data_IF_973557948303
#
_entry.id   IF_973557948303
#
_cell.length_a   1.000
_cell.length_b   1.000
_cell.length_c   1.000
_cell.angle_alpha   90.00
_cell.angle_beta   90.00
_cell.angle_gamma   90.00
#
_symmetry.space_group_name_H-M   'P 1'
#
loop_
_entity.id
_entity.type
_entity.pdbx_description
1 polymer ?
#
# COMPACT_ATOMS: atom_id res chain seq x y z
N UNK A 1 -10.67 4.89 28.36
CA UNK A 1 -10.23 6.18 27.26
C UNK A 1 -9.42 5.76 26.35
N UNK A 2 -9.84 6.90 25.17
CA UNK A 2 -8.85 6.59 24.05
C UNK A 2 -7.04 7.52 24.05
N UNK A 3 -6.12 6.96 23.72
CA UNK A 3 -5.11 8.04 23.40
C UNK A 3 -4.97 8.50 22.34
N UNK A 4 -5.33 7.86 21.07
CA UNK A 4 -5.05 9.01 19.48
C UNK A 4 -6.02 8.32 18.91
N UNK A 5 -6.44 9.08 17.72
CA UNK A 5 -7.55 8.67 16.66
C UNK A 5 -7.14 8.52 15.10
N UNK A 6 -6.89 8.08 14.82
CA UNK A 6 -7.17 7.83 13.33
C UNK A 6 -8.46 7.26 12.15
N UNK A 7 -8.41 7.57 11.05
CA UNK A 7 -8.90 7.35 9.98
C UNK A 7 -8.67 6.50 8.99
N UNK A 8 -9.81 5.76 8.52
CA UNK A 8 -9.43 4.56 7.54
C UNK A 8 -9.61 5.15 6.35
N UNK A 9 -9.59 4.96 4.53
CA UNK A 9 -10.28 4.63 3.32
C UNK A 9 -11.20 6.52 3.13
N UNK A 10 -10.97 7.01 3.71
CA UNK A 10 -11.35 8.72 3.60
C UNK A 10 -10.90 9.86 2.60
N UNK A 11 -12.04 10.04 2.28
CA UNK A 11 -11.70 11.35 1.73
C UNK A 11 -10.74 12.13 1.81
N UNK A 12 -10.11 12.92 0.96
CA UNK A 12 -9.15 14.40 1.60
C UNK A 12 -10.76 14.93 2.32
N UNK A 13 -11.44 15.29 1.86
CA UNK A 13 -12.48 16.36 2.75
C UNK A 13 -12.64 16.08 3.89
N UNK A 14 -12.99 14.42 3.92
CA UNK A 14 -13.53 13.63 4.96
C UNK A 14 -12.40 13.89 6.23
N UNK A 15 -11.23 13.76 5.48
CA UNK A 15 -9.55 14.00 6.70
C UNK A 15 -9.54 15.22 6.89
N UNK A 16 -9.84 16.20 6.12
CA UNK A 16 -9.92 17.59 6.58
C UNK A 16 -11.06 18.05 8.08
N UNK A 17 -11.95 17.82 7.49
CA UNK A 17 -13.07 18.00 8.29
C UNK A 17 -12.95 17.23 9.77
N UNK A 18 -12.61 16.00 10.10
CA UNK A 18 -12.10 14.96 11.07
C UNK A 18 -11.37 15.92 11.69
N UNK A 19 -10.23 16.41 11.05
CA UNK A 19 -8.86 16.71 11.76
C UNK A 19 -9.30 18.25 12.55
N UNK A 20 -9.83 19.13 12.28
CA UNK A 20 -10.86 20.37 12.54
C UNK A 20 -11.07 20.13 13.73
N UNK A 21 -11.93 18.77 13.62
CA UNK A 21 -13.10 18.72 15.30
C UNK A 21 -11.48 18.12 16.33
N UNK A 22 -10.93 17.39 15.95
CA UNK A 22 -10.05 16.49 16.69
C UNK A 22 -8.75 15.99 15.94
N UNK A 23 -7.27 16.59 16.40
CA UNK A 23 -6.17 16.36 15.82
C UNK A 23 -6.15 14.69 15.62
N UNK A 24 -6.11 14.62 14.16
CA UNK A 24 -6.10 13.02 13.63
C UNK A 24 -4.19 12.59 14.00
N UNK A 25 -4.39 11.69 14.27
CA UNK A 25 -2.77 10.96 15.02
C UNK A 25 -2.49 9.88 13.43
N UNK A 26 -3.34 9.57 12.86
CA UNK A 26 -2.41 8.45 11.56
C UNK A 26 -4.43 8.23 10.96
N UNK A 27 -3.77 8.36 9.28
CA UNK A 27 -4.49 7.86 7.87
C UNK A 27 -4.20 6.47 7.46
N UNK A 28 -4.88 5.06 7.36
CA UNK A 28 -4.69 4.34 6.96
C UNK A 28 -5.48 4.14 5.54
N UNK A 29 -4.36 3.94 4.88
CA UNK A 29 -4.36 3.57 2.99
C UNK A 29 -4.24 3.04 2.42
N UNK A 30 -4.61 2.29 1.15
CA UNK A 30 -4.41 1.11 0.07
C UNK A 30 -2.75 2.19 -0.25
N UNK A 31 -1.78 1.79 -0.18
CA UNK A 31 -0.60 2.43 -1.18
C UNK A 31 1.07 1.28 -0.84
N UNK A 32 0.92 0.90 -2.33
CA UNK A 32 2.04 -0.22 -2.36
C UNK A 32 2.55 0.75 -3.82
N UNK A 33 4.54 -0.06 -4.44
CA UNK A 33 4.35 -0.02 -5.68
C UNK A 33 3.30 -0.29 -6.78
N UNK A 34 2.34 -0.64 -6.72
CA UNK A 34 1.00 -0.63 -7.85
C UNK A 34 -0.26 -0.14 -7.38
N UNK A 35 -0.44 0.77 -6.31
CA UNK A 35 -1.64 1.69 -5.72
C UNK A 35 -1.02 2.43 -5.20
N UNK A 36 -1.25 3.72 -6.43
CA UNK A 36 -0.63 4.98 -5.88
C UNK A 36 -1.34 5.93 -6.16
N UNK A 37 -2.60 5.96 -6.18
CA UNK A 37 -4.00 7.10 -6.39
C UNK A 37 -3.59 7.84 -4.88
N UNK A 38 -3.62 7.35 -3.75
CA UNK A 38 -3.37 8.48 -2.40
C UNK A 38 -2.16 9.58 -2.73
N UNK A 39 -1.25 9.04 -3.74
CA UNK A 39 0.10 10.35 -4.22
C UNK A 39 -0.58 11.27 -4.30
N UNK A 40 -1.81 11.46 -4.98
CA UNK A 40 -2.11 13.01 -6.00
C UNK A 40 -2.84 13.94 -4.41
N UNK A 41 -3.47 13.02 -3.77
CA UNK A 41 -4.05 14.04 -2.63
C UNK A 41 -4.15 13.67 -1.19
N UNK A 42 -4.19 12.28 -1.00
CA UNK A 42 -4.40 12.07 0.23
C UNK A 42 -2.70 11.76 1.59
N UNK A 43 -1.65 11.70 0.84
CA UNK A 43 -0.63 11.64 0.81
C UNK A 43 0.22 12.60 1.17
N UNK A 44 0.12 14.20 0.44
CA UNK A 44 0.24 15.52 0.50
C UNK A 44 -0.58 16.16 1.36
N UNK A 45 -1.50 15.82 2.12
CA UNK A 45 -2.72 15.85 3.12
C UNK A 45 -2.08 15.63 4.21
N UNK A 46 -1.78 14.29 3.97
CA UNK A 46 -1.40 13.78 5.59
C UNK A 46 -0.06 14.61 6.16
N UNK A 47 0.86 14.83 5.31
CA UNK A 47 2.21 15.81 5.56
C UNK A 47 1.50 17.37 5.63
N UNK A 48 0.83 18.15 4.71
CA UNK A 48 0.42 19.16 5.31
C UNK A 48 -0.12 19.23 6.83
N UNK A 49 -0.39 18.65 7.03
CA UNK A 49 -1.69 18.02 8.16
C UNK A 49 -0.76 17.66 9.56
N UNK A 50 0.52 16.77 8.93
CA UNK A 50 1.27 16.30 10.37
C UNK A 50 0.92 15.17 10.90
N UNK A 51 -0.18 14.21 10.04
CA UNK A 51 -0.74 13.16 10.59
C UNK A 51 0.33 11.99 9.81
N UNK A 52 0.31 10.73 10.80
CA UNK A 52 1.08 9.53 10.04
C UNK A 52 0.40 8.84 9.10
N UNK A 53 1.08 8.42 8.52
CA UNK A 53 0.47 7.62 6.84
C UNK A 53 0.84 6.07 7.18
N UNK A 54 -0.11 5.22 7.43
CA UNK A 54 -0.55 3.67 7.55
C UNK A 54 -0.63 3.02 6.64
N UNK A 55 0.06 3.05 5.41
CA UNK A 55 -0.27 1.74 4.01
C UNK A 55 -0.42 0.64 4.42
N UNK A 56 -2.42 0.10 4.18
CA UNK A 56 -2.56 -1.28 4.16
C UNK A 56 -1.68 -1.74 2.97
N UNK A 57 -1.98 -3.00 2.75
CA UNK A 57 -1.36 -4.18 1.54
C UNK A 57 -0.42 -3.50 0.74
N UNK A 58 0.62 -2.64 2.03
CA UNK A 58 1.79 -2.68 0.79
C UNK A 58 2.75 -3.62 -0.22
N UNK A 59 2.28 -4.84 -0.15
CA UNK A 59 2.82 -5.83 -1.16
C UNK A 59 1.91 -6.33 -2.58
N UNK A 60 0.67 -5.41 -2.37
CA UNK A 60 0.00 -5.53 -3.63
C UNK A 60 -1.00 -6.74 -3.36
N UNK A 61 -1.51 -6.94 -1.75
CA UNK A 61 -2.19 -7.84 -1.00
C UNK A 61 -1.54 -9.09 -1.58
N UNK A 62 -0.16 -9.66 -1.48
CA UNK A 62 0.63 -10.13 -1.94
C UNK A 62 0.98 -10.39 -3.05
N UNK A 63 0.48 -9.94 -4.07
CA UNK A 63 1.51 -10.36 -5.41
C UNK A 63 2.41 -9.81 -5.45
N UNK A 64 3.54 -9.33 -4.81
CA UNK A 64 4.85 -8.78 -4.50
C UNK A 64 5.27 -10.03 -3.90
N UNK A 65 4.87 -10.65 -2.87
CA UNK A 65 5.26 -11.70 -2.26
C UNK A 65 4.79 -13.23 -2.72
N UNK A 66 4.94 -13.83 -4.04
CA UNK A 66 5.11 -14.69 -4.55
C UNK A 66 3.71 -15.36 -5.38
N UNK A 67 2.67 -14.58 -4.83
CA UNK A 67 1.24 -14.77 -5.62
C UNK A 67 1.10 -14.25 -6.60
N UNK A 68 2.11 -13.76 -7.53
CA UNK A 68 2.05 -13.16 -9.37
C UNK A 68 2.18 -14.41 -9.59
N UNK A 69 3.12 -15.41 -9.60
CA UNK A 69 3.72 -16.81 -10.01
C UNK A 69 2.49 -18.04 -9.88
N UNK A 70 1.50 -18.06 -8.89
CA UNK A 70 0.93 -18.95 -8.48
C UNK A 70 -0.65 -19.05 -9.28
N UNK A 71 -1.25 -19.68 -8.65
CA UNK A 71 -2.64 -19.72 -9.35
C UNK A 71 -3.42 -18.38 -8.17
N UNK A 72 -4.23 -17.36 -8.99
CA UNK A 72 -5.03 -16.74 -8.01
C UNK A 72 -6.29 -17.35 -7.20
N UNK A 73 -6.10 -17.72 -6.22
CA UNK A 73 -6.91 -17.79 -4.84
C UNK A 73 -8.85 -17.05 -5.40
N UNK A 74 -9.58 -17.71 -4.75
CA UNK A 74 -10.64 -17.42 -5.26
C UNK A 74 -11.02 -15.65 -4.66
N UNK A 75 -10.81 -15.89 -3.23
CA UNK A 75 -11.14 -14.06 -2.86
C UNK A 75 -10.39 -13.28 -3.97
N UNK A 76 -9.08 -13.05 -4.24
CA UNK A 76 -8.37 -12.67 -4.92
C UNK A 76 -8.50 -12.46 -6.33
N UNK A 77 -9.16 -13.31 -6.77
CA UNK A 77 -9.67 -13.60 -8.49
C UNK A 77 -11.08 -12.87 -8.31
N UNK A 78 -11.60 -11.97 -7.18
CA UNK A 78 -12.50 -11.08 -7.34
C UNK A 78 -12.01 -9.82 -7.78
N UNK A 79 -10.73 -9.39 -7.58
CA UNK A 79 -10.21 -8.12 -8.34
C UNK A 79 -10.04 -7.91 -9.59
N UNK A 80 -10.17 -6.99 -10.15
CA UNK A 80 -10.03 -6.79 -11.89
C UNK A 80 -8.91 -6.77 -12.23
N UNK A 81 -7.84 -6.56 -11.36
CA UNK A 81 -6.45 -6.63 -11.44
C UNK A 81 -5.57 -7.80 -11.52
N UNK A 82 -6.35 -9.19 -11.03
CA UNK A 82 -6.13 -10.45 -11.26
C UNK A 82 -6.65 -11.43 -11.95
N UNK A 83 -7.35 -10.64 -12.80
CA UNK A 83 -8.28 -11.44 -13.77
C UNK A 83 -7.92 -11.50 -15.37
N UNK A 84 -7.64 -12.64 -16.10
CA UNK A 84 -7.49 -12.24 -17.82
C UNK A 84 -6.21 -11.84 -17.80
N UNK A 85 -6.46 -10.95 -19.09
CA UNK A 85 -5.31 -10.21 -19.46
C UNK A 85 -5.09 -9.11 -18.65
N UNK A 86 -5.57 -8.68 -17.23
CA UNK A 86 -4.66 -8.12 -16.27
C UNK A 86 -3.92 -8.71 -15.53
N UNK A 87 -3.79 -9.65 -15.11
CA UNK A 87 -3.48 -10.58 -14.40
C UNK A 87 -2.44 -10.51 -15.41
N UNK A 88 -1.78 -10.95 -17.03
CA UNK A 88 -0.85 -11.52 -17.39
C UNK A 88 -0.26 -10.06 -17.47
N UNK A 89 -0.52 -8.86 -18.00
CA UNK A 89 -0.04 -7.69 -17.65
C UNK A 89 0.81 -7.33 -16.41
N UNK A 90 0.35 -7.39 -15.29
CA UNK A 90 0.60 -7.19 -13.86
C UNK A 90 1.37 -8.05 -13.71
N UNK A 91 1.50 -9.40 -13.99
CA UNK A 91 2.80 -10.17 -14.36
C UNK A 91 4.35 -9.47 -14.75
N UNK A 92 4.24 -8.94 -16.15
CA UNK A 92 5.14 -8.42 -16.75
C UNK A 92 5.98 -7.47 -15.75
N UNK A 93 4.60 -6.68 -15.03
CA UNK A 93 5.74 -5.80 -13.51
C UNK A 93 6.19 -6.62 -12.81
N UNK A 94 5.50 -7.67 -12.33
CA UNK A 94 6.05 -8.19 -11.59
C UNK A 94 7.57 -8.81 -11.69
N UNK A 95 7.75 -9.18 -13.16
CA UNK A 95 8.99 -9.95 -13.40
C UNK A 95 10.04 -8.41 -13.63
N UNK A 96 9.69 -7.42 -13.80
CA UNK A 96 10.50 -6.23 -13.97
C UNK A 96 11.21 -6.44 -12.29
N UNK A 97 10.03 -5.99 -11.51
CA UNK A 97 10.33 -6.24 -9.64
C UNK A 97 11.59 -7.15 -9.52
N UNK A 98 11.34 -8.68 -9.91
CA UNK A 98 11.46 -9.66 -9.54
C UNK A 98 13.29 -9.47 -10.30
N UNK A 99 14.03 -9.01 -11.15
CA UNK A 99 14.95 -8.86 -11.67
C UNK A 99 15.66 -7.74 -10.92
N UNK A 100 14.75 -6.46 -10.54
CA UNK A 100 15.19 -5.76 -9.64
C UNK A 100 15.69 -6.24 -8.49
N UNK A 101 14.86 -6.86 -7.63
CA UNK A 101 15.23 -7.33 -6.57
C UNK A 101 16.43 -8.43 -6.59
N UNK A 102 16.53 -9.16 -7.81
CA UNK A 102 18.06 -9.83 -7.53
C UNK A 102 19.37 -9.04 -7.99
N UNK A 103 19.21 -7.66 -8.26
CA UNK A 103 20.43 -6.88 -8.49
C UNK A 103 20.75 -6.47 -7.53
N UNK A 104 19.33 -6.37 -6.44
CA UNK A 104 19.86 -5.89 -4.94
C UNK A 104 19.95 -7.10 -3.85
N UNK A 105 19.98 -8.11 -4.51
CA UNK A 105 20.17 -9.27 -3.28
C UNK A 105 19.13 -9.83 -2.55
N UNK A 106 18.04 -9.25 -2.97
CA UNK A 106 16.95 -9.67 -1.77
C UNK A 106 15.70 -10.05 -2.67
N UNK A 107 14.68 -10.07 -1.96
CA UNK A 107 13.39 -10.48 -2.20
C UNK A 107 12.17 -9.66 -2.60
N UNK A 108 11.48 -9.79 -4.02
CA UNK A 108 10.71 -8.52 -4.19
C UNK A 108 9.63 -8.30 -3.47
N UNK A 109 9.54 -8.72 -2.22
CA UNK A 109 8.61 -8.83 -1.15
C UNK A 109 9.38 -7.70 -0.56
N UNK A 110 10.40 -7.49 0.06
CA UNK A 110 11.31 -6.74 0.90
C UNK A 110 11.90 -5.88 -0.10
N UNK A 111 11.93 -5.44 -1.24
CA UNK A 111 12.04 -4.66 -2.33
C UNK A 111 10.85 -3.71 -2.24
N UNK A 112 9.70 -4.41 -2.46
CA UNK A 112 8.33 -3.27 -2.45
C UNK A 112 8.26 -2.82 -1.24
N UNK A 113 8.03 -3.55 0.06
CA UNK A 113 8.45 -3.27 1.36
C UNK A 113 9.09 -1.81 1.51
N UNK A 114 10.36 -1.73 1.18
CA UNK A 114 11.69 -1.32 1.45
C UNK A 114 11.42 0.16 0.43
N UNK A 115 10.52 0.09 -0.74
CA UNK A 115 9.64 1.01 -1.38
C UNK A 115 9.24 2.43 -0.64
N UNK A 116 8.08 1.06 -0.21
CA UNK A 116 6.98 1.75 0.72
C UNK A 116 7.67 2.42 1.78
N UNK A 117 8.81 1.64 3.12
CA UNK A 117 9.50 2.43 3.95
C UNK A 117 10.15 3.88 3.45
N UNK A 118 10.40 3.78 1.94
CA UNK A 118 11.49 4.67 1.69
C UNK A 118 10.83 6.07 1.07
N UNK A 119 9.15 5.97 0.96
CA UNK A 119 8.53 7.02 0.96
C UNK A 119 8.62 8.22 2.08
N UNK A 120 8.71 7.72 3.42
CA UNK A 120 9.21 9.10 4.68
C UNK A 120 9.16 8.52 5.90
N UNK A 121 9.59 8.99 6.61
CA UNK A 121 9.59 8.52 8.28
C UNK A 121 8.28 8.72 8.82
N UNK A 122 7.57 9.26 8.40
CA UNK A 122 5.74 9.65 8.73
C UNK A 122 5.25 7.89 8.24
N UNK A 123 5.62 7.12 7.53
CA UNK A 123 5.16 6.28 6.77
C UNK A 123 5.63 4.88 7.60
N UNK A 124 4.44 4.08 7.87
CA UNK A 124 4.65 2.82 9.03
C UNK A 124 3.27 1.31 8.04
N UNK A 125 3.95 0.68 7.17
CA UNK A 125 2.72 0.04 6.60
C UNK A 125 2.87 -1.47 7.68
N UNK A 126 1.27 -1.80 7.23
CA UNK A 126 1.41 -2.95 7.88
C UNK A 126 1.34 -4.19 6.53
N UNK A 127 2.36 -5.01 6.84
CA UNK A 127 2.12 -5.96 5.81
C UNK A 127 1.46 -7.64 6.42
N UNK A 128 0.33 -7.95 6.31
CA UNK A 128 -0.59 -9.11 6.61
C UNK A 128 0.19 -10.21 6.29
N UNK A 129 0.45 -11.27 7.00
CA UNK A 129 1.04 -12.42 6.69
C UNK A 129 -0.25 -13.52 7.19
N UNK A 130 0.31 -14.62 6.54
CA UNK A 130 -0.42 -15.82 6.19
C UNK A 130 0.07 -16.77 6.58
N UNK A 131 0.05 -17.92 7.34
CA UNK A 131 0.57 -18.75 7.87
C UNK A 131 0.71 -20.25 7.00
#
# INVERSE_FOLDING_TARGET
KIKYIGISEASPETIRRAHAVHPLTAVQIEWSLWTRDAEEEIIPLCRELGIGIVPYSPLGRGFFAGKAKGDVGSFLGLFPRFQGENLEKNRILYSKVEKLAENYGCTPAQLALSWVLHQGDDVAPIPGKSH
#
